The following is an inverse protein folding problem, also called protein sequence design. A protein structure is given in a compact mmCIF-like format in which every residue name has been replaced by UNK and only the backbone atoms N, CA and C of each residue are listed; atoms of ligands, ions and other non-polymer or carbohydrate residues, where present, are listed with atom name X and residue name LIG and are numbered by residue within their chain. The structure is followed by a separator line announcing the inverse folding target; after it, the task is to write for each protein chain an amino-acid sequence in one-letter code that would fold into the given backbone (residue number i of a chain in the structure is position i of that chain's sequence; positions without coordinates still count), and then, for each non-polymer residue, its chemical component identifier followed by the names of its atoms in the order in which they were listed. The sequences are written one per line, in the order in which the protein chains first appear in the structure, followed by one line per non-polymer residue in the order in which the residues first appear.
data_IF_536771012277
#
_entry.id   IF_536771012277
#
_cell.length_a   1.000
_cell.length_b   1.000
_cell.length_c   1.000
_cell.angle_alpha   90.00
_cell.angle_beta   90.00
_cell.angle_gamma   90.00
#
_symmetry.space_group_name_H-M   'P 1'
#
loop_
_entity.id
_entity.type
_entity.pdbx_description
1 polymer ?
#
# COMPACT_ATOMS: atom_id res chain seq x y z
N UNK A 1 -27.94 5.74 5.18
CA UNK A 1 -29.27 5.77 4.82
C UNK A 1 -29.54 4.45 4.00
N UNK A 2 -30.71 3.51 5.02
CA UNK A 2 -30.44 2.59 4.09
C UNK A 2 -32.16 2.24 3.56
N UNK A 3 -32.58 2.14 2.32
CA UNK A 3 -33.92 2.20 1.38
C UNK A 3 -34.46 1.36 1.73
N UNK A 4 -35.51 0.70 2.38
CA UNK A 4 -36.25 -0.56 2.69
C UNK A 4 -37.35 -0.66 2.10
N UNK A 5 -37.79 -1.28 0.67
CA UNK A 5 -38.86 -1.14 -0.14
C UNK A 5 -40.02 -1.70 0.31
N UNK A 6 -41.26 -2.55 1.57
CA UNK A 6 -41.81 -3.26 1.97
C UNK A 6 -43.05 -2.47 0.96
N UNK A 7 -43.40 -4.07 0.04
CA UNK A 7 -44.66 -4.31 -0.56
C UNK A 7 -45.63 -4.76 0.32
N UNK A 8 -46.69 -3.80 0.77
CA UNK A 8 -47.78 -4.38 1.32
C UNK A 8 -49.01 -5.30 0.90
N UNK A 9 -48.90 -6.37 0.82
CA UNK A 9 -50.24 -6.86 0.59
C UNK A 9 -51.59 -6.90 1.40
N UNK A 10 -52.46 -6.26 1.04
CA UNK A 10 -53.61 -5.61 2.16
C UNK A 10 -54.40 -7.41 2.50
N UNK A 11 -54.35 -6.79 3.72
CA UNK A 11 -55.34 -7.67 5.24
C UNK A 11 -54.82 -7.23 6.49
N UNK A 12 -56.34 -6.92 6.96
CA UNK A 12 -56.33 -6.28 8.16
C UNK A 12 -55.68 -4.78 8.53
N UNK A 13 -56.19 -3.94 9.78
CA UNK A 13 -56.02 -2.55 9.69
C UNK A 13 -55.01 -3.28 10.74
N UNK A 14 -54.06 -2.67 11.35
CA UNK A 14 -53.14 -2.38 12.21
C UNK A 14 -52.57 -1.02 12.26
N UNK A 15 -53.42 -0.62 13.80
CA UNK A 15 -53.39 0.97 13.50
C UNK A 15 -51.69 1.88 13.42
N UNK A 16 -51.92 2.84 13.22
CA UNK A 16 -50.86 3.71 12.97
C UNK A 16 -49.71 3.28 14.17
N UNK A 17 -50.23 3.04 15.66
CA UNK A 17 -49.66 3.37 16.61
C UNK A 17 -48.98 2.23 17.21
N UNK A 18 -50.05 0.73 16.91
CA UNK A 18 -49.09 -0.33 16.87
C UNK A 18 -47.79 -0.58 16.12
N UNK A 19 -47.84 0.09 14.70
CA UNK A 19 -46.54 0.12 13.64
C UNK A 19 -45.14 0.92 14.29
N UNK A 20 -45.97 2.05 15.07
CA UNK A 20 -44.41 3.05 15.49
C UNK A 20 -44.41 2.58 16.68
N UNK A 21 -45.05 1.39 17.67
CA UNK A 21 -44.68 1.09 18.73
C UNK A 21 -43.58 0.00 18.11
N UNK A 22 -43.69 -0.98 17.35
CA UNK A 22 -43.20 -2.25 16.79
C UNK A 22 -42.35 -1.75 16.18
N UNK A 23 -42.08 -0.65 15.46
CA UNK A 23 -40.66 0.31 15.00
C UNK A 23 -39.89 0.42 15.89
N UNK A 24 -40.35 1.65 16.90
CA UNK A 24 -39.36 1.81 18.13
C UNK A 24 -39.00 0.40 18.93
N UNK A 25 -39.64 -0.28 19.27
CA UNK A 25 -39.52 -2.00 19.60
C UNK A 25 -38.10 -2.35 18.86
N UNK A 26 -37.94 -2.28 17.59
CA UNK A 26 -37.10 -2.36 16.81
C UNK A 26 -36.20 -1.50 16.56
N UNK A 27 -36.28 -0.38 16.89
CA UNK A 27 -34.91 0.68 17.17
C UNK A 27 -34.40 0.52 18.26
N UNK A 28 -34.18 -0.31 19.47
CA UNK A 28 -32.94 -0.32 20.32
C UNK A 28 -31.90 -0.74 19.71
N UNK A 29 -31.07 0.23 19.78
CA UNK A 29 -29.35 0.11 19.45
C UNK A 29 -28.61 -1.14 19.40
N UNK A 30 -28.71 -1.96 18.60
CA UNK A 30 -28.20 -2.53 18.64
C UNK A 30 -26.61 -2.73 18.81
N UNK A 31 -26.47 -3.00 20.25
CA UNK A 31 -25.10 -2.23 20.62
C UNK A 31 -24.34 -3.77 20.60
N UNK A 32 -23.27 -3.53 19.45
CA UNK A 32 -22.46 -4.33 18.81
C UNK A 32 -20.96 -4.45 19.57
N UNK A 33 -20.49 -5.49 18.72
CA UNK A 33 -18.88 -5.32 18.86
C UNK A 33 -18.17 -4.81 18.02
N UNK A 34 -16.71 -5.02 18.43
CA UNK A 34 -15.65 -4.37 17.26
C UNK A 34 -15.52 -4.89 15.44
N UNK A 35 -16.71 -6.25 15.33
CA UNK A 35 -16.82 -6.59 14.52
C UNK A 35 -18.44 -6.81 13.98
N UNK A 36 -19.03 -5.26 14.63
CA UNK A 36 -20.35 -5.79 14.36
C UNK A 36 -21.46 -6.53 14.73
N UNK A 37 -20.71 -7.64 15.27
CA UNK A 37 -21.73 -8.58 16.09
C UNK A 37 -22.50 -8.28 17.09
N UNK A 38 -23.91 -8.35 17.28
CA UNK A 38 -24.67 -7.78 18.21
C UNK A 38 -23.86 -8.41 19.33
N UNK A 39 -24.34 -7.99 20.65
CA UNK A 39 -23.99 -7.86 21.61
C UNK A 39 -24.66 -8.79 22.26
N UNK A 40 -24.58 -9.88 22.75
CA UNK A 40 -24.78 -11.22 23.16
C UNK A 40 -24.39 -11.77 24.39
N UNK A 41 -24.26 -13.20 24.59
CA UNK A 41 -23.58 -14.04 25.80
C UNK A 41 -23.11 -14.73 24.99
N UNK A 42 -21.43 -14.39 24.37
CA UNK A 42 -21.16 -15.37 23.51
C UNK A 42 -19.35 -15.83 24.33
N UNK A 43 -19.49 -17.34 24.05
CA UNK A 43 -17.96 -17.70 24.47
C UNK A 43 -17.05 -16.96 23.38
N UNK A 44 -16.01 -16.38 23.34
CA UNK A 44 -15.13 -16.31 21.94
C UNK A 44 -14.05 -16.92 22.12
N UNK A 45 -13.54 -17.76 21.12
CA UNK A 45 -12.39 -18.61 21.16
C UNK A 45 -11.78 -17.69 20.35
N UNK A 46 -10.37 -17.17 20.19
CA UNK A 46 -9.83 -16.62 19.83
C UNK A 46 -8.33 -17.25 18.91
N UNK A 47 -8.51 -17.76 17.79
CA UNK A 47 -7.02 -18.31 17.64
C UNK A 47 -6.33 -18.31 15.94
N UNK A 48 -5.25 -18.32 15.50
CA UNK A 48 -4.29 -17.79 14.58
C UNK A 48 -4.09 -18.92 13.51
N UNK A 49 -4.38 -18.63 12.18
CA UNK A 49 -4.19 -19.78 11.04
C UNK A 49 -3.28 -19.92 11.16
N UNK A 50 -2.72 -21.78 11.30
CA UNK A 50 -1.28 -22.72 11.55
C UNK A 50 -1.11 -22.74 9.93
N UNK A 51 0.38 -23.37 9.58
CA UNK A 51 0.78 -23.61 8.40
C UNK A 51 0.41 -24.72 8.06
N UNK A 52 -0.69 -25.20 8.21
CA UNK A 52 -1.68 -26.65 7.75
C UNK A 52 -2.62 -26.21 7.79
N UNK A 53 -3.35 -25.03 7.86
CA UNK A 53 -4.96 -25.07 8.31
C UNK A 53 -5.54 -23.98 7.16
N UNK A 54 -6.54 -24.46 6.53
CA UNK A 54 -7.40 -24.13 5.29
C UNK A 54 -8.53 -23.84 6.14
N UNK A 55 -9.53 -22.34 5.29
CA UNK A 55 -10.38 -21.91 5.72
C UNK A 55 -11.42 -22.95 6.68
N UNK A 56 -11.72 -24.07 5.13
CA UNK A 56 -12.63 -25.00 5.50
C UNK A 56 -11.96 -26.02 6.44
N UNK A 57 -10.91 -26.19 7.15
CA UNK A 57 -10.42 -27.37 7.84
C UNK A 57 -10.35 -26.68 9.17
N UNK A 58 -10.22 -25.69 9.31
CA UNK A 58 -11.10 -24.72 10.32
C UNK A 58 -12.02 -24.31 10.97
N UNK A 59 -13.12 -24.09 9.91
CA UNK A 59 -14.58 -24.18 10.78
C UNK A 59 -15.38 -25.51 10.88
N UNK A 60 -14.44 -26.75 10.11
CA UNK A 60 -14.82 -28.32 10.30
C UNK A 60 -14.34 -28.52 11.83
N UNK A 61 -13.18 -27.67 11.97
CA UNK A 61 -12.86 -28.17 13.21
C UNK A 61 -14.02 -27.93 14.48
N UNK A 62 -14.58 -26.72 14.30
CA UNK A 62 -15.45 -26.32 15.32
C UNK A 62 -17.48 -26.76 15.13
N UNK A 63 -17.48 -28.32 13.77
CA UNK A 63 -18.44 -28.34 13.72
C UNK A 63 -19.19 -28.14 12.59
N UNK A 64 -18.83 -26.76 12.05
CA UNK A 64 -19.32 -26.45 11.11
C UNK A 64 -19.62 -27.14 9.33
N UNK A 65 -20.58 -27.95 9.09
CA UNK A 65 -20.65 -28.92 7.85
C UNK A 65 -20.21 -28.47 6.78
N UNK A 66 -19.89 -29.48 5.80
CA UNK A 66 -19.18 -29.11 4.48
C UNK A 66 -20.03 -28.77 3.95
N UNK A 67 -21.63 -28.69 3.46
CA UNK A 67 -22.52 -27.97 2.55
C UNK A 67 -22.64 -26.61 3.51
N UNK A 68 -22.58 -26.30 4.44
CA UNK A 68 -22.77 -24.63 4.79
C UNK A 68 -21.30 -24.21 4.93
N UNK A 69 -19.77 -24.59 5.07
CA UNK A 69 -18.71 -23.95 4.55
C UNK A 69 -18.52 -23.80 2.41
N UNK A 70 -18.84 -24.94 2.17
CA UNK A 70 -19.01 -24.33 0.57
C UNK A 70 -20.55 -23.43 0.20
N UNK A 71 -21.19 -23.19 0.93
CA UNK A 71 -22.50 -22.16 0.59
C UNK A 71 -21.91 -20.69 1.32
N UNK A 72 -21.04 -21.08 1.83
CA UNK A 72 -20.32 -19.37 2.76
C UNK A 72 -18.83 -19.30 1.58
N UNK A 73 -18.34 -20.14 1.13
CA UNK A 73 -16.98 -19.95 0.15
C UNK A 73 -18.38 -19.51 -1.18
N UNK A 74 -19.25 -19.40 -1.47
CA UNK A 74 -20.23 -19.36 -2.86
C UNK A 74 -20.56 -17.99 -2.31
N UNK A 75 -21.22 -17.33 -1.08
CA UNK A 75 -21.89 -16.56 -1.16
C UNK A 75 -20.49 -15.05 -0.96
N UNK A 76 -19.44 -16.02 -0.22
CA UNK A 76 -18.17 -14.58 0.05
C UNK A 76 -17.69 -13.86 -1.44
N UNK A 77 -18.34 -14.83 -2.20
CA UNK A 77 -17.58 -14.05 -3.85
C UNK A 77 -17.76 -12.70 -4.05
N UNK A 78 -16.26 -12.00 -4.21
CA UNK A 78 -15.91 -10.65 -4.32
C UNK A 78 -15.71 -10.07 -2.85
N UNK A 79 -16.59 -10.18 -1.89
CA UNK A 79 -15.97 -10.32 -0.63
C UNK A 79 -14.45 -10.92 -0.32
N UNK A 80 -14.73 -12.11 -0.24
CA UNK A 80 -13.39 -13.07 0.54
C UNK A 80 -12.72 -14.32 -0.63
N UNK A 81 -11.56 -14.67 -0.65
CA UNK A 81 -11.19 -15.40 -1.17
C UNK A 81 -10.91 -16.60 -0.30
N UNK A 82 -11.43 -17.63 -0.38
CA UNK A 82 -10.84 -18.76 0.62
C UNK A 82 -8.69 -18.92 0.13
N UNK A 83 -8.34 -18.57 -0.86
CA UNK A 83 -6.60 -18.02 -0.76
C UNK A 83 -6.71 -17.08 0.21
N UNK A 84 -7.58 -16.34 0.63
CA UNK A 84 -6.65 -15.51 0.61
C UNK A 84 -6.62 -15.86 2.78
N UNK A 85 -6.93 -17.32 2.70
CA UNK A 85 -7.00 -17.27 4.43
C UNK A 85 -5.31 -17.76 4.63
N UNK A 86 -4.80 -17.27 4.91
CA UNK A 86 -3.65 -16.93 5.46
C UNK A 86 -2.68 -17.37 6.32
N UNK A 87 -1.84 -18.31 6.62
CA UNK A 87 -0.74 -18.74 8.00
C UNK A 87 -0.68 -17.10 8.66
N UNK A 88 -0.84 -17.03 10.15
CA UNK A 88 -0.53 -16.22 10.66
C UNK A 88 -1.22 -15.04 11.14
N UNK A 89 -2.80 -14.80 10.60
CA UNK A 89 -3.50 -13.64 10.54
C UNK A 89 -4.65 -14.14 11.50
N UNK A 90 -5.17 -13.56 12.48
CA UNK A 90 -6.39 -13.73 13.60
C UNK A 90 -7.29 -14.24 13.11
N UNK A 91 -8.17 -15.83 13.44
CA UNK A 91 -9.20 -15.82 13.47
C UNK A 91 -10.37 -15.52 14.92
N UNK A 92 -11.28 -15.48 14.83
CA UNK A 92 -12.48 -15.18 16.02
C UNK A 92 -13.89 -16.78 15.94
N UNK A 93 -13.85 -16.84 16.60
CA UNK A 93 -14.86 -17.82 16.69
C UNK A 93 -16.21 -17.54 17.65
N UNK A 94 -17.19 -17.39 17.42
CA UNK A 94 -18.83 -16.74 18.16
C UNK A 94 -18.92 -18.02 18.78
N UNK A 95 -19.18 -18.46 20.14
CA UNK A 95 -20.20 -19.95 20.32
C UNK A 95 -20.93 -19.29 21.24
N UNK A 96 -22.40 -19.80 21.04
CA UNK A 96 -23.36 -19.60 22.05
C UNK A 96 -23.07 -19.81 23.46
N UNK A 97 -23.80 -19.26 24.15
CA UNK A 97 -23.31 -19.42 26.11
C UNK A 97 -24.07 -21.20 26.23
N UNK A 98 -24.98 -21.33 25.66
CA UNK A 98 -24.98 -22.66 25.53
C UNK A 98 -25.13 -23.28 24.35
N UNK A 99 -24.33 -24.45 23.90
CA UNK A 99 -23.93 -25.05 22.50
C UNK A 99 -22.38 -25.22 22.01
N UNK A 100 -22.14 -25.98 21.49
CA UNK A 100 -21.49 -26.20 20.43
C UNK A 100 -20.86 -25.99 18.98
N UNK A 101 -22.27 -25.25 18.47
CA UNK A 101 -22.34 -25.08 17.18
C UNK A 101 -22.20 -23.22 17.34
N UNK A 102 -21.22 -22.67 16.17
CA UNK A 102 -20.98 -21.82 15.99
C UNK A 102 -21.71 -20.64 15.80
N UNK A 103 -22.16 -19.57 15.93
CA UNK A 103 -23.08 -18.53 15.03
C UNK A 103 -22.28 -17.45 14.56
N UNK A 104 -20.89 -17.32 14.97
CA UNK A 104 -20.28 -16.27 13.94
C UNK A 104 -18.67 -17.03 13.73
N UNK A 105 -17.97 -16.64 12.60
CA UNK A 105 -16.70 -17.10 12.58
C UNK A 105 -16.21 -15.25 11.36
N UNK A 106 -15.25 -15.10 12.30
CA UNK A 106 -14.79 -13.88 12.15
C UNK A 106 -13.27 -14.26 11.56
N UNK A 107 -12.70 -13.70 10.32
CA UNK A 107 -11.20 -13.92 9.99
C UNK A 107 -10.70 -12.61 9.50
N UNK A 108 -9.56 -12.04 10.07
CA UNK A 108 -8.62 -10.68 10.08
C UNK A 108 -7.87 -10.98 8.67
N UNK A 109 -8.57 -10.15 7.90
CA UNK A 109 -8.04 -10.10 6.36
C UNK A 109 -6.56 -9.68 6.68
N UNK A 110 -6.58 -8.29 7.30
CA UNK A 110 -5.44 -7.30 7.83
C UNK A 110 -5.64 -6.37 8.32
N UNK A 111 -4.81 -5.63 9.32
CA UNK A 111 -5.20 -4.98 10.25
C UNK A 111 -6.44 -3.81 10.40
N UNK A 112 -6.76 -3.17 9.28
CA UNK A 112 -8.57 -2.70 9.05
C UNK A 112 -9.30 -3.14 8.52
N UNK A 113 -9.21 -4.38 8.30
CA UNK A 113 -10.85 -5.10 7.47
C UNK A 113 -10.50 -6.76 8.12
N UNK A 114 -11.94 -6.98 8.63
CA UNK A 114 -12.01 -8.58 8.85
C UNK A 114 -13.37 -8.89 7.63
N UNK A 115 -13.63 -10.26 7.83
CA UNK A 115 -14.88 -10.73 6.99
C UNK A 115 -15.15 -11.42 8.30
N UNK A 116 -16.62 -11.58 8.25
CA UNK A 116 -17.30 -11.62 9.24
C UNK A 116 -18.57 -12.64 8.28
N UNK A 117 -18.54 -13.94 8.93
CA UNK A 117 -19.08 -15.15 8.67
C UNK A 117 -20.45 -15.43 9.62
N UNK A 118 -21.54 -14.96 9.45
CA UNK A 118 -23.09 -15.09 9.83
C UNK A 118 -23.36 -17.02 9.95
N UNK A 119 -22.94 -17.91 10.78
CA UNK A 119 -23.32 -19.41 10.52
C UNK A 119 -24.18 -19.86 11.31
N UNK A 120 -25.25 -18.58 11.53
CA UNK A 120 -26.89 -19.04 11.53
C UNK A 120 -27.41 -19.29 10.62
N UNK A 121 -28.90 -19.17 10.33
CA UNK A 121 -29.30 -19.87 9.21
C UNK A 121 -29.51 -18.79 7.83
N UNK A 122 -29.41 -17.45 7.94
CA UNK A 122 -29.15 -16.63 6.97
C UNK A 122 -27.69 -17.11 6.39
N UNK A 123 -26.89 -17.31 7.09
CA UNK A 123 -25.06 -17.59 6.06
C UNK A 123 -25.13 -16.60 5.57
N UNK A 124 -24.91 -15.72 6.06
CA UNK A 124 -24.40 -13.67 5.35
C UNK A 124 -22.61 -13.86 5.89
N UNK A 125 -22.21 -13.24 4.73
CA UNK A 125 -21.03 -12.55 4.82
C UNK A 125 -20.88 -11.01 4.60
N UNK A 126 -19.85 -10.31 5.47
CA UNK A 126 -19.98 -9.06 5.33
C UNK A 126 -18.86 -8.59 5.86
N UNK A 127 -18.29 -7.42 4.86
CA UNK A 127 -16.79 -7.18 5.58
C UNK A 127 -17.25 -5.64 6.26
N UNK A 128 -16.35 -6.26 7.75
CA UNK A 128 -15.69 -5.09 8.19
C UNK A 128 -14.83 -4.03 8.55
N UNK A 129 -14.72 -3.07 8.09
CA UNK A 129 -13.59 -2.30 8.31
C UNK A 129 -13.46 -1.52 9.42
N UNK A 130 -12.54 -1.93 10.29
CA UNK A 130 -12.42 -1.10 11.62
C UNK A 130 -12.15 0.20 11.38
N UNK A 131 -12.60 0.84 12.43
CA UNK A 131 -12.37 2.13 12.59
C UNK A 131 -11.20 2.53 12.66
N UNK A 132 -10.20 3.60 11.24
CA UNK A 132 -8.96 3.83 11.59
C UNK A 132 -8.77 5.11 11.86
N UNK A 133 -8.06 5.41 13.06
CA UNK A 133 -7.92 6.42 14.00
C UNK A 133 -6.85 7.19 13.25
N UNK A 134 -6.85 8.52 12.58
CA UNK A 134 -5.91 9.62 12.38
C UNK A 134 -5.73 10.81 13.14
N UNK A 135 -4.65 10.76 13.55
CA UNK A 135 -3.80 11.29 14.60
C UNK A 135 -2.63 12.26 13.62
N UNK A 136 -2.46 13.63 13.72
CA UNK A 136 -1.83 14.41 13.00
C UNK A 136 -0.25 14.43 14.63
N UNK A 137 0.53 14.24 14.15
CA UNK A 137 1.88 14.04 15.11
C UNK A 137 3.12 14.77 14.22
N UNK A 138 4.10 15.13 15.33
CA UNK A 138 5.04 16.00 14.93
C UNK A 138 6.35 14.97 15.55
N UNK A 139 7.51 14.72 14.33
CA UNK A 139 8.84 13.92 15.51
C UNK A 139 9.93 15.46 14.43
N UNK A 140 10.84 15.25 15.12
CA UNK A 140 12.24 15.42 14.93
C UNK A 140 13.46 14.03 15.35
N UNK A 141 14.25 13.96 14.03
CA UNK A 141 14.88 12.85 13.97
C UNK A 141 16.17 13.42 13.45
N UNK A 142 17.21 12.66 14.59
CA UNK A 142 19.02 13.16 14.45
C UNK A 142 19.34 11.43 13.77
N UNK A 143 20.10 11.26 12.64
CA UNK A 143 20.79 10.08 12.54
C UNK A 143 21.90 9.87 13.01
N UNK A 144 21.72 8.47 13.83
CA UNK A 144 22.71 8.02 14.37
C UNK A 144 22.86 6.49 13.75
N UNK A 145 21.97 5.99 13.50
CA UNK A 145 22.11 4.22 13.13
C UNK A 145 21.54 4.63 11.88
N UNK A 146 19.94 4.39 11.65
CA UNK A 146 19.61 4.19 10.47
C UNK A 146 18.51 5.09 10.73
N UNK A 147 17.46 5.76 9.07
CA UNK A 147 16.50 6.68 9.61
C UNK A 147 15.54 5.73 10.13
N UNK A 148 15.61 4.08 10.03
CA UNK A 148 14.19 3.57 10.70
C UNK A 148 14.22 3.11 12.21
N UNK A 149 15.59 3.19 12.52
CA UNK A 149 15.49 2.56 14.09
C UNK A 149 15.53 4.14 14.61
N UNK A 150 16.02 5.29 14.35
CA UNK A 150 16.24 6.74 14.73
C UNK A 150 14.94 7.23 14.82
N UNK A 151 13.56 6.79 13.97
CA UNK A 151 12.22 7.06 14.01
C UNK A 151 11.63 6.64 15.08
N UNK A 152 12.11 4.91 15.27
CA UNK A 152 11.61 4.28 15.82
C UNK A 152 11.94 5.00 17.45
N UNK A 153 13.08 5.04 17.70
CA UNK A 153 14.02 5.57 19.09
C UNK A 153 12.90 6.92 19.19
N UNK A 154 13.14 7.74 18.59
CA UNK A 154 11.75 9.28 18.71
C UNK A 154 10.55 8.81 18.19
N UNK A 155 10.23 7.89 19.02
CA UNK A 155 8.60 7.00 19.19
C UNK A 155 7.51 7.82 18.66
N UNK A 156 7.79 7.38 17.27
CA UNK A 156 7.30 7.19 16.04
C UNK A 156 7.52 5.93 15.20
N UNK A 157 5.81 5.77 14.37
CA UNK A 157 6.09 4.50 13.44
C UNK A 157 7.56 4.23 12.51
N UNK A 158 8.15 3.46 12.31
CA UNK A 158 9.30 3.10 11.28
C UNK A 158 8.57 3.16 9.87
N UNK A 159 6.81 3.16 9.62
CA UNK A 159 6.51 3.51 8.39
C UNK A 159 6.60 4.38 7.64
N UNK A 160 7.39 5.49 8.54
CA UNK A 160 7.13 6.93 8.52
C UNK A 160 8.74 6.92 7.34
N UNK A 161 9.74 5.99 8.09
CA UNK A 161 11.58 6.06 7.38
C UNK A 161 10.77 5.67 5.72
N UNK A 162 9.53 4.68 5.42
CA UNK A 162 9.15 4.39 4.08
C UNK A 162 8.98 5.67 3.70
N UNK A 163 7.90 6.33 4.32
CA UNK A 163 7.34 7.61 3.48
C UNK A 163 8.23 8.69 3.25
N UNK A 164 8.93 9.13 4.04
CA UNK A 164 10.15 9.96 3.98
C UNK A 164 10.91 9.90 2.86
N UNK A 165 11.61 8.38 2.56
CA UNK A 165 12.67 7.79 1.72
C UNK A 165 11.13 8.01 -0.05
N UNK A 166 10.16 8.21 0.01
CA UNK A 166 9.75 7.89 -1.13
C UNK A 166 9.07 9.37 -1.48
N UNK A 167 9.14 10.22 -0.88
CA UNK A 167 9.31 12.02 -1.11
C UNK A 167 10.59 11.95 -1.84
N UNK A 168 11.55 12.08 -0.74
CA UNK A 168 12.89 12.72 -0.84
C UNK A 168 13.48 11.79 -2.03
N UNK A 169 12.82 10.71 -2.36
CA UNK A 169 13.92 9.67 -2.95
C UNK A 169 14.60 10.42 -4.70
N UNK A 170 14.60 11.55 -5.05
CA UNK A 170 14.65 12.17 -6.16
C UNK A 170 16.45 13.22 -5.16
N UNK A 171 15.47 13.78 -4.56
CA UNK A 171 16.56 14.77 -3.49
C UNK A 171 17.65 14.57 -2.32
N UNK A 172 17.26 13.48 -1.85
CA UNK A 172 18.74 12.77 -0.97
C UNK A 172 18.73 11.26 -1.21
N UNK A 173 20.36 10.87 -0.57
CA UNK A 173 20.49 9.45 -1.31
C UNK A 173 19.98 8.96 0.34
N UNK A 174 19.03 8.08 0.72
CA UNK A 174 18.50 7.86 1.59
C UNK A 174 19.95 6.12 2.48
N UNK A 175 20.67 5.81 1.32
CA UNK A 175 21.80 4.90 1.67
C UNK A 175 23.08 5.63 2.05
N UNK A 176 23.12 7.10 1.70
CA UNK A 176 24.36 7.49 2.10
C UNK A 176 23.68 8.55 3.13
N UNK A 177 23.19 8.66 4.29
CA UNK A 177 22.82 9.40 5.29
C UNK A 177 23.77 9.33 6.64
N UNK A 178 24.61 9.80 6.99
CA UNK A 178 25.60 10.02 7.76
C UNK A 178 25.32 10.45 9.12
N UNK A 179 25.57 10.01 10.06
CA UNK A 179 25.25 10.47 11.28
C UNK A 179 25.85 12.31 11.48
N UNK A 180 24.38 12.58 12.25
CA UNK A 180 24.11 14.30 12.33
C UNK A 180 23.28 15.13 11.33
N UNK A 181 22.86 13.90 10.33
CA UNK A 181 21.60 14.04 9.33
C UNK A 181 20.82 14.06 9.85
N UNK A 182 19.33 15.05 9.97
CA UNK A 182 18.52 14.78 10.32
C UNK A 182 17.05 15.53 9.72
N UNK A 183 15.67 15.01 10.28
CA UNK A 183 14.70 15.06 9.75
C UNK A 183 13.10 15.50 11.02
N UNK A 184 12.75 16.67 10.42
CA UNK A 184 11.73 17.02 10.97
C UNK A 184 10.31 16.97 10.19
N UNK A 185 9.27 16.58 10.91
CA UNK A 185 8.19 16.09 10.00
C UNK A 185 6.64 16.25 10.80
N UNK A 186 6.39 16.90 10.25
CA UNK A 186 4.65 17.16 10.43
C UNK A 186 3.91 16.20 9.74
N UNK A 187 3.13 15.31 10.00
CA UNK A 187 2.23 13.71 9.24
C UNK A 187 0.92 13.71 9.64
N UNK A 188 0.03 12.79 9.02
CA UNK A 188 -0.72 12.26 9.63
C UNK A 188 -0.47 10.27 9.76
N UNK A 189 -0.52 9.91 10.96
CA UNK A 189 -0.47 8.39 11.65
C UNK A 189 -2.13 7.94 11.05
N UNK A 190 -1.91 6.85 10.64
CA UNK A 190 -3.05 6.17 10.65
C UNK A 190 -3.33 4.73 11.50
N UNK A 191 -4.06 4.78 12.92
CA UNK A 191 -4.00 3.73 13.21
C UNK A 191 -5.27 2.58 13.53
N UNK A 192 -5.03 1.71 14.12
CA UNK A 192 -5.99 0.65 14.04
C UNK A 192 -6.08 -0.09 15.19
N UNK A 193 -7.02 0.21 16.44
CA UNK A 193 -7.01 -0.59 17.97
C UNK A 193 -5.29 0.07 18.72
N UNK A 194 -4.91 0.97 18.13
CA UNK A 194 -3.84 1.71 19.05
C UNK A 194 -2.30 1.36 18.51
N UNK A 195 -2.36 0.20 17.10
CA UNK A 195 -1.38 -0.12 16.24
C UNK A 195 -0.82 0.78 15.25
N UNK A 196 0.04 1.50 14.74
CA UNK A 196 0.37 2.22 13.57
C UNK A 196 -0.27 1.27 12.14
N UNK A 197 -0.75 1.40 11.17
CA UNK A 197 -0.95 1.02 9.94
C UNK A 197 -0.83 1.43 8.61
N UNK A 198 -0.82 2.98 8.59
CA UNK A 198 0.09 3.95 7.81
C UNK A 198 0.40 5.08 8.07
N UNK A 199 0.94 5.50 7.14
CA UNK A 199 1.43 6.86 7.26
C UNK A 199 0.76 7.69 6.18
N UNK A 200 -0.67 8.48 6.47
CA UNK A 200 -0.95 9.52 5.52
C UNK A 200 -0.25 10.17 5.37
N UNK A 201 -0.66 12.08 5.02
CA UNK A 201 -0.26 13.08 4.34
C UNK A 201 0.91 13.37 5.67
N UNK A 202 2.14 14.19 4.90
CA UNK A 202 3.42 14.38 5.50
C UNK A 202 2.94 15.27 4.97
N UNK A 203 2.42 16.51 6.14
CA UNK A 203 1.68 17.76 5.68
C UNK A 203 3.37 18.80 5.27
N UNK A 204 4.41 18.30 6.31
CA UNK A 204 5.62 19.02 6.07
C UNK A 204 6.77 18.94 6.40
N UNK A 205 7.72 18.21 5.25
CA UNK A 205 8.84 17.77 6.39
C UNK A 205 10.55 18.91 6.10
N UNK A 206 11.33 18.61 6.95
CA UNK A 206 12.78 18.97 6.01
C UNK A 206 13.53 17.65 6.47
N UNK A 207 14.40 17.93 5.58
CA UNK A 207 15.73 17.32 5.65
C UNK A 207 16.93 17.84 5.70
N UNK A 208 18.00 18.26 6.82
CA UNK A 208 18.68 18.75 6.99
C UNK A 208 20.15 17.81 6.94
N UNK A 209 21.31 17.81 5.74
CA UNK A 209 22.53 16.77 5.95
C UNK A 209 23.31 17.70 4.75
N UNK A 210 24.38 17.09 5.07
CA UNK A 210 25.62 17.97 4.07
C UNK A 210 25.81 19.30 3.34
N UNK A 211 25.09 20.09 4.93
CA UNK A 211 25.49 21.66 4.60
C UNK A 211 24.03 22.11 3.85
N UNK A 212 23.26 21.25 3.24
CA UNK A 212 22.22 21.71 2.81
C UNK A 212 20.60 21.34 3.88
N UNK A 213 19.80 22.02 3.01
CA UNK A 213 18.09 21.67 3.80
C UNK A 213 17.46 22.08 2.36
N UNK A 214 16.37 20.45 2.54
CA UNK A 214 15.90 20.17 1.40
C UNK A 214 14.51 20.47 2.49
N UNK A 215 13.12 21.38 1.85
CA UNK A 215 11.55 21.14 2.58
C UNK A 215 11.01 20.78 1.33
N UNK A 216 9.97 20.08 2.07
CA UNK A 216 8.64 19.16 1.45
C UNK A 216 7.50 19.85 2.11
N UNK A 217 6.61 20.37 1.21
CA UNK A 217 5.12 20.64 1.60
C UNK A 217 4.30 20.06 0.77
N UNK A 218 3.13 19.37 1.58
CA UNK A 218 2.00 18.95 1.52
C UNK A 218 1.22 20.32 0.15
N UNK A 219 0.89 20.21 -1.00
CA UNK A 219 -0.32 21.12 -1.49
C UNK A 219 -0.51 20.06 -2.66
N UNK A 220 -1.75 20.31 -3.32
CA UNK A 220 -2.75 19.70 -3.87
C UNK A 220 -2.94 20.76 -4.87
N UNK A 221 -2.67 20.62 -6.26
CA UNK A 221 -2.57 21.57 -7.35
C UNK A 221 -4.08 20.91 -8.28
N UNK A 222 -4.88 21.54 -8.80
CA UNK A 222 -6.13 20.89 -9.76
C UNK A 222 -5.15 20.81 -10.90
N UNK A 223 -5.35 19.37 -11.67
CA UNK A 223 -4.86 19.27 -12.50
C UNK A 223 -3.98 17.81 -12.20
N UNK A 224 -3.11 18.29 -11.46
CA UNK A 224 -2.09 17.38 -11.09
C UNK A 224 -2.46 16.26 -10.12
N UNK A 225 -1.46 15.08 -10.50
CA UNK A 225 -1.52 14.01 -9.17
C UNK A 225 -0.15 13.99 -8.01
N UNK A 226 0.36 15.47 -8.34
CA UNK A 226 1.38 15.76 -7.14
C UNK A 226 0.54 16.41 -6.66
N UNK A 227 1.62 15.76 -4.99
CA UNK A 227 1.20 16.52 -3.68
C UNK A 227 2.18 16.72 -3.05
N UNK A 228 3.57 16.74 -3.36
CA UNK A 228 4.84 17.14 -2.54
C UNK A 228 5.97 17.97 -3.33
N UNK A 229 5.86 18.92 -2.77
CA UNK A 229 6.91 20.52 -3.44
C UNK A 229 7.41 20.71 -2.61
N UNK A 230 9.03 21.20 -3.26
CA UNK A 230 10.22 22.08 -2.34
C UNK A 230 9.62 23.44 -2.08
N UNK A 231 10.21 23.82 -1.11
CA UNK A 231 10.22 25.25 -0.63
C UNK A 231 10.17 26.51 -1.99
N UNK A 232 10.82 25.71 -3.35
CA UNK A 232 10.47 26.86 -4.59
C UNK A 232 9.49 26.46 -5.45
N UNK A 233 8.64 25.50 -5.07
CA UNK A 233 7.73 24.78 -5.65
C UNK A 233 7.33 23.80 -7.21
N UNK A 234 9.49 23.36 -6.43
CA UNK A 234 9.43 22.41 -7.83
C UNK A 234 9.06 21.06 -7.32
N UNK A 235 8.37 20.08 -7.83
CA UNK A 235 8.31 18.46 -7.79
C UNK A 235 8.66 17.63 -6.96
N UNK A 236 8.89 17.60 -5.83
CA UNK A 236 9.81 16.43 -5.14
C UNK A 236 10.12 15.25 -5.80
N UNK A 237 9.14 14.89 -7.07
CA UNK A 237 8.74 13.78 -7.57
C UNK A 237 9.68 13.96 -9.12
N UNK A 238 10.25 13.45 -9.63
CA UNK A 238 11.15 13.32 -10.88
C UNK A 238 10.23 12.20 -11.91
N UNK A 239 9.41 12.52 -13.02
CA UNK A 239 9.10 11.41 -14.11
C UNK A 239 10.04 10.10 -14.06
N UNK A 240 8.93 9.12 -14.35
CA UNK A 240 8.96 8.34 -14.95
C UNK A 240 9.02 8.63 -16.72
N UNK A 241 9.48 7.73 -17.36
CA UNK A 241 9.20 7.16 -18.51
C UNK A 241 7.92 5.90 -18.32
N UNK A 242 6.85 6.65 -19.14
CA UNK A 242 5.39 5.39 -18.78
C UNK A 242 6.03 4.19 -19.55
N UNK A 243 7.12 4.04 -20.64
CA UNK A 243 7.70 2.82 -21.28
C UNK A 243 9.01 2.62 -21.59
N UNK A 244 9.45 1.63 -21.14
CA UNK A 244 10.50 1.61 -21.80
C UNK A 244 10.99 1.08 -23.28
N UNK A 245 10.27 1.51 -24.18
CA UNK A 245 10.27 1.32 -25.47
C UNK A 245 9.64 2.86 -26.38
N UNK A 246 10.58 3.05 -27.21
CA UNK A 246 10.08 4.73 -28.20
C UNK A 246 8.22 3.96 -29.33
N UNK A 247 8.69 2.75 -29.59
CA UNK A 247 7.93 2.80 -30.95
C UNK A 247 7.44 0.95 -30.69
N UNK A 248 6.62 0.61 -31.20
CA UNK A 248 5.97 -0.74 -31.93
C UNK A 248 5.72 -1.79 -30.48
N UNK A 249 5.66 -1.35 -29.58
CA UNK A 249 5.53 -2.15 -28.11
C UNK A 249 3.51 -2.70 -27.88
N UNK A 250 3.46 -3.73 -28.12
CA UNK A 250 2.44 -4.80 -27.53
C UNK A 250 2.98 -5.27 -26.50
N UNK A 251 2.37 -5.13 -25.51
CA UNK A 251 1.94 -5.64 -24.10
C UNK A 251 1.68 -7.46 -24.69
N UNK A 252 2.06 -7.88 -24.65
CA UNK A 252 2.14 -9.71 -24.80
C UNK A 252 1.97 -10.45 -23.63
N UNK A 253 2.23 -9.90 -22.32
CA UNK A 253 2.09 -10.36 -20.70
C UNK A 253 2.18 -9.40 -19.59
N UNK A 254 0.77 -9.27 -18.58
CA UNK A 254 1.24 -8.40 -17.57
C UNK A 254 1.57 -9.28 -16.33
N UNK A 255 1.48 -8.08 -15.36
CA UNK A 255 1.93 -8.44 -14.30
C UNK A 255 1.05 -9.20 -13.73
N UNK A 256 1.27 -10.35 -12.91
CA UNK A 256 0.48 -11.39 -12.00
C UNK A 256 1.06 -12.31 -11.03
N UNK A 257 0.71 -12.27 -10.10
CA UNK A 257 0.80 -13.13 -8.99
C UNK A 257 0.20 -14.91 -9.48
N UNK A 258 -0.38 -14.91 -10.45
CA UNK A 258 -0.80 -16.36 -11.09
C UNK A 258 -0.99 -16.38 -12.04
N UNK A 259 0.48 -16.13 -13.23
CA UNK A 259 0.50 -16.97 -14.01
C UNK A 259 1.14 -18.38 -14.43
N UNK A 260 -0.22 -18.76 -15.09
CA UNK A 260 0.44 -20.30 -15.89
C UNK A 260 1.93 -19.68 -17.34
N UNK A 261 3.13 -20.58 -16.59
CA UNK A 261 3.94 -20.25 -16.86
C UNK A 261 3.75 -21.27 -19.01
N UNK A 262 4.71 -20.73 -19.55
CA UNK A 262 3.95 -21.26 -20.75
C UNK A 262 5.16 -22.55 -21.22
N UNK A 263 5.79 -22.43 -20.73
CA UNK A 263 7.17 -23.69 -20.94
C UNK A 263 6.81 -24.94 -20.42
N UNK A 264 6.64 -24.65 -18.80
CA UNK A 264 6.60 -25.78 -17.75
C UNK A 264 5.26 -25.62 -17.20
N UNK A 265 3.96 -24.96 -18.00
CA UNK A 265 2.75 -25.01 -17.20
C UNK A 265 2.34 -24.96 -15.82
N UNK A 266 3.34 -24.84 -15.17
CA UNK A 266 3.01 -24.66 -13.68
C UNK A 266 2.25 -23.23 -13.68
N UNK A 267 1.99 -23.01 -12.41
CA UNK A 267 1.40 -21.46 -12.06
C UNK A 267 2.67 -20.57 -11.34
N UNK A 268 3.14 -19.79 -11.86
CA UNK A 268 3.95 -18.88 -11.19
C UNK A 268 3.82 -17.40 -11.59
N UNK A 269 4.12 -16.74 -10.83
CA UNK A 269 4.19 -15.23 -10.36
C UNK A 269 5.46 -14.73 -11.67
N UNK A 270 4.43 -14.04 -12.49
CA UNK A 270 4.97 -12.99 -13.50
C UNK A 270 5.47 -11.50 -12.69
N UNK A 271 6.41 -11.04 -12.25
CA UNK A 271 6.60 -9.68 -11.71
C UNK A 271 6.74 -8.89 -12.77
N UNK A 272 6.60 -8.93 -14.00
CA UNK A 272 7.32 -8.31 -14.55
C UNK A 272 5.93 -7.51 -15.71
N UNK A 273 6.02 -7.02 -16.97
CA UNK A 273 5.65 -6.95 -18.23
C UNK A 273 6.27 -7.11 -19.09
N UNK A 274 5.64 -8.00 -20.25
CA UNK A 274 6.55 -8.51 -21.39
C UNK A 274 6.02 -7.41 -22.67
N UNK A 275 6.86 -7.06 -23.11
CA UNK A 275 6.75 -5.75 -24.33
C UNK A 275 7.11 -6.92 -25.87
N UNK A 276 6.50 -7.18 -26.43
CA UNK A 276 6.42 -7.85 -27.75
C UNK A 276 7.03 -7.07 -28.53
N UNK A 277 8.36 -7.05 -28.95
CA UNK A 277 8.90 -5.83 -30.07
C UNK A 277 9.99 -7.07 -31.07
N UNK A 278 10.30 -6.43 -31.74
CA UNK A 278 11.36 -7.32 -33.04
C UNK A 278 12.75 -7.23 -32.37
N UNK A 279 13.69 -8.55 -32.35
CA UNK A 279 15.22 -8.25 -31.95
C UNK A 279 15.81 -6.88 -32.80
N UNK A 280 16.62 -6.35 -31.47
CA UNK A 280 17.42 -5.27 -31.95
C UNK A 280 16.62 -3.86 -31.83
N UNK A 281 15.23 -4.03 -31.42
CA UNK A 281 14.21 -2.83 -30.98
C UNK A 281 15.11 -2.24 -29.67
N UNK A 282 15.75 -0.48 -30.19
CA UNK A 282 16.19 -0.18 -28.86
C UNK A 282 15.44 -0.06 -27.40
N UNK A 283 16.23 -0.57 -26.30
CA UNK A 283 15.49 -0.30 -24.39
C UNK A 283 16.20 0.87 -24.12
N UNK A 284 15.02 1.69 -23.21
CA UNK A 284 15.65 2.77 -22.82
C UNK A 284 15.19 3.12 -21.20
N UNK A 285 16.47 3.32 -20.40
CA UNK A 285 15.57 3.36 -18.97
C UNK A 285 15.15 4.23 -18.96
N UNK A 286 13.52 4.09 -18.27
CA UNK A 286 12.54 4.71 -17.46
C UNK A 286 13.11 6.01 -17.08
N UNK A 287 13.96 6.20 -16.14
CA UNK A 287 14.78 7.43 -15.68
C UNK A 287 16.31 7.51 -15.36
N UNK A 288 16.82 8.42 -14.65
CA UNK A 288 18.01 9.06 -14.44
C UNK A 288 18.30 7.52 -13.46
N UNK A 289 19.44 7.05 -13.43
CA UNK A 289 20.10 6.25 -12.34
C UNK A 289 21.62 5.78 -12.72
N UNK A 290 21.96 4.54 -11.95
CA UNK A 290 23.26 3.88 -12.05
C UNK A 290 22.73 2.41 -12.01
N UNK A 291 24.03 2.26 -13.50
CA UNK A 291 23.33 0.78 -13.93
C UNK A 291 24.22 -0.21 -12.70
N UNK A 292 23.82 -1.15 -11.73
CA UNK A 292 23.90 -1.91 -10.67
C UNK A 292 23.88 -3.43 -11.07
N UNK A 293 23.50 -3.66 -12.06
CA UNK A 293 23.91 -5.44 -12.57
C UNK A 293 23.88 -5.14 -14.11
N UNK A 294 24.97 -5.74 -14.58
CA UNK A 294 25.32 -5.99 -16.12
C UNK A 294 25.45 -7.33 -16.67
N UNK A 295 24.98 -8.47 -17.01
CA UNK A 295 25.44 -9.74 -17.07
C UNK A 295 24.27 -11.11 -17.46
N UNK A 296 24.30 -11.95 -17.77
CA UNK A 296 23.47 -13.21 -18.45
C UNK A 296 22.94 -13.69 -16.90
N UNK A 297 21.65 -13.77 -16.84
CA UNK A 297 21.35 -14.32 -15.18
C UNK A 297 20.53 -15.36 -15.63
N UNK A 298 20.48 -16.17 -16.46
CA UNK A 298 20.31 -17.85 -16.15
C UNK A 298 18.95 -17.11 -16.83
N UNK A 299 18.00 -17.91 -16.49
CA UNK A 299 15.99 -17.42 -16.64
C UNK A 299 15.95 -16.15 -17.53
N UNK A 300 17.06 -14.74 -17.11
CA UNK A 300 16.41 -13.44 -17.47
C UNK A 300 17.51 -12.82 -18.46
N UNK A 301 18.50 -14.07 -19.06
CA UNK A 301 18.70 -13.60 -20.32
C UNK A 301 19.68 -12.74 -19.97
N UNK A 302 19.84 -12.08 -20.75
CA UNK A 302 21.29 -10.70 -20.81
C UNK A 302 20.30 -10.10 -19.70
N UNK A 303 20.33 -9.18 -18.88
CA UNK A 303 20.09 -8.32 -18.33
C UNK A 303 20.55 -7.34 -18.27
N UNK A 304 20.17 -5.90 -17.36
CA UNK A 304 20.44 -4.24 -16.93
C UNK A 304 19.30 -4.29 -15.88
N UNK A 305 20.08 -4.17 -14.78
CA UNK A 305 19.43 -3.37 -13.37
C UNK A 305 20.11 -2.22 -13.04
N UNK A 306 19.69 -1.49 -13.06
CA UNK A 306 19.31 0.34 -12.67
C UNK A 306 18.77 0.51 -11.46
N UNK A 307 19.34 0.94 -10.56
CA UNK A 307 18.53 2.06 -9.21
C UNK A 307 19.01 3.31 -9.66
N UNK A 308 17.25 3.58 -9.39
CA UNK A 308 17.40 4.51 -9.80
C UNK A 308 17.15 6.31 -8.93
N UNK A 309 16.87 5.72 -7.47
CA UNK A 309 17.02 6.13 -6.09
C UNK A 309 16.99 4.78 -5.31
N UNK A 310 16.84 5.50 -3.60
CA UNK A 310 16.59 4.32 -2.75
C UNK A 310 15.47 4.15 -2.47
N UNK A 311 14.33 4.37 -3.75
CA UNK A 311 12.97 3.48 -3.70
C UNK A 311 12.74 2.68 -4.83
N UNK A 312 12.89 3.18 -5.75
CA UNK A 312 13.27 2.23 -7.19
C UNK A 312 13.91 1.82 -7.69
N UNK A 313 14.22 0.53 -8.10
CA UNK A 313 14.76 -0.23 -9.26
C UNK A 313 13.95 -0.76 -10.34
N UNK A 314 14.65 -0.52 -11.55
CA UNK A 314 14.13 -1.40 -12.57
C UNK A 314 15.21 -2.56 -12.93
N UNK A 315 14.55 -3.53 -13.96
CA UNK A 315 15.25 -4.47 -14.53
C UNK A 315 14.93 -4.74 -16.09
N UNK A 316 15.48 -5.08 -16.72
CA UNK A 316 15.36 -5.07 -18.42
C UNK A 316 16.01 -6.60 -18.94
N UNK A 317 14.83 -7.27 -18.90
CA UNK A 317 16.04 -8.81 -19.35
C UNK A 317 15.56 -9.41 -20.96
N UNK A 318 15.71 -10.42 -21.30
CA UNK A 318 15.95 -11.18 -22.34
C UNK A 318 16.68 -10.10 -23.46
N UNK A 319 17.48 -9.45 -23.40
CA UNK A 319 18.31 -8.75 -24.17
C UNK A 319 19.07 -9.36 -25.24
N UNK A 320 19.35 -8.61 -26.20
CA UNK A 320 20.44 -9.56 -27.44
C UNK A 320 21.78 -9.12 -27.15
N UNK A 321 21.99 -7.60 -26.96
CA UNK A 321 22.90 -7.31 -26.96
C UNK A 321 22.87 -5.79 -25.52
N UNK A 322 24.16 -5.50 -24.64
CA UNK A 322 23.81 -4.31 -24.51
C UNK A 322 24.65 -3.02 -25.18
N UNK A 323 24.13 -2.02 -24.96
CA UNK A 323 24.25 -0.49 -25.08
C UNK A 323 25.50 -0.25 -25.10
N UNK A 324 26.61 -0.23 -26.28
CA UNK A 324 28.21 0.31 -26.51
C UNK A 324 28.24 1.06 -25.02
N UNK A 325 29.71 0.91 -24.23
CA UNK A 325 30.10 1.42 -23.49
C UNK A 325 28.72 1.43 -21.64
N UNK A 326 28.27 0.68 -21.97
CA UNK A 326 27.36 0.45 -20.99
C UNK A 326 28.28 -0.75 -19.93
N UNK A 327 28.09 -0.02 -18.54
CA UNK A 327 29.30 -0.58 -17.20
C UNK A 327 28.64 -0.64 -16.26
N UNK A 328 28.52 -1.76 -15.16
CA UNK A 328 27.86 -1.34 -13.69
C UNK A 328 28.85 -0.18 -12.96
N UNK A 329 28.09 0.80 -12.50
CA UNK A 329 28.31 1.98 -12.24
C UNK A 329 28.10 3.18 -13.19
N UNK A 330 27.87 2.35 -14.51
CA UNK A 330 27.47 3.63 -15.17
C UNK A 330 26.51 4.79 -14.94
N UNK A 331 26.45 5.76 -14.94
CA UNK A 331 25.20 6.43 -14.77
C UNK A 331 24.22 7.23 -15.91
N UNK A 332 23.20 6.93 -16.53
CA UNK A 332 22.65 6.48 -17.51
C UNK A 332 21.18 7.75 -17.03
N UNK A 333 20.69 8.66 -18.23
CA UNK A 333 20.00 9.45 -17.99
C UNK A 333 18.93 9.46 -18.02
N UNK A 334 17.48 9.77 -17.80
CA UNK A 334 15.81 8.66 -18.55
C UNK A 334 15.97 9.23 -20.41
N UNK A 335 15.65 7.68 -20.60
CA UNK A 335 15.49 7.86 -22.26
C UNK A 335 16.77 7.35 -23.11
N UNK A 336 18.08 7.12 -22.20
CA UNK A 336 19.13 6.76 -22.86
C UNK A 336 19.00 5.12 -23.23
N UNK A 337 19.62 4.94 -24.00
CA UNK A 337 19.65 3.03 -25.03
C UNK A 337 20.59 2.56 -24.31
N UNK A 338 19.83 1.50 -23.23
CA UNK A 338 20.60 0.49 -22.69
C UNK A 338 21.05 -0.79 -22.59
N UNK A 339 20.47 -1.15 -23.66
CA UNK A 339 20.26 -2.38 -24.81
C UNK A 339 19.16 -2.54 -25.60
N UNK A 340 19.48 -3.80 -26.45
CA UNK A 340 18.29 -4.04 -27.77
C UNK A 340 17.40 -5.43 -27.16
N UNK A 341 16.05 -5.05 -27.39
CA UNK A 341 15.08 -6.48 -27.49
C UNK A 341 15.87 -7.53 -28.18
N UNK A 342 15.76 -8.93 -27.66
CA UNK A 342 16.00 -9.87 -27.84
C UNK A 342 15.52 -11.31 -27.52
N UNK A 343 15.51 -12.28 -27.35
CA UNK A 343 15.22 -13.43 -26.59
C UNK A 343 16.12 -14.33 -26.23
N UNK A 344 17.44 -13.77 -25.22
CA UNK A 344 18.11 -14.95 -24.58
C UNK A 344 17.39 -15.54 -23.44
N UNK A 345 17.99 -16.24 -22.68
CA UNK A 345 17.15 -17.16 -21.70
C UNK A 345 15.95 -18.08 -21.98
N UNK A 346 15.48 -17.68 -20.59
CA UNK A 346 14.39 -18.80 -20.62
C UNK A 346 12.86 -17.65 -21.47
N UNK A 347 13.15 -17.67 -22.96
CA UNK A 347 12.18 -17.31 -23.61
C UNK A 347 11.43 -17.76 -25.02
N UNK A 348 10.29 -17.40 -24.95
CA UNK A 348 9.38 -18.01 -25.88
C UNK A 348 9.58 -17.39 -27.19
N UNK A 349 10.35 -16.11 -27.61
CA UNK A 349 10.12 -15.42 -28.58
C UNK A 349 10.71 -14.19 -28.76
N UNK A 350 11.01 -12.82 -29.36
CA UNK A 350 11.79 -11.55 -28.97
C UNK A 350 10.56 -10.71 -28.53
N UNK A 351 11.42 -10.36 -26.87
CA UNK A 351 10.20 -9.29 -26.48
C UNK A 351 11.32 -8.77 -25.05
N UNK A 352 11.09 -7.81 -24.24
CA UNK A 352 11.54 -6.90 -22.82
C UNK A 352 10.62 -7.45 -21.71
N UNK A 353 10.91 -8.21 -21.18
CA UNK A 353 10.59 -8.58 -19.24
C UNK A 353 10.57 -6.70 -18.87
N UNK A 354 10.05 -6.17 -18.77
CA UNK A 354 10.35 -5.01 -17.91
C UNK A 354 10.26 -5.47 -16.73
N UNK A 355 10.90 -5.04 -15.21
CA UNK A 355 10.59 -5.30 -14.17
C UNK A 355 10.94 -3.81 -13.18
N UNK A 356 9.74 -3.45 -11.99
CA UNK A 356 10.01 -2.41 -11.58
C UNK A 356 9.63 -2.74 -9.95
N UNK A 357 10.55 -2.70 -9.18
CA UNK A 357 10.24 -2.32 -7.73
C UNK A 357 10.91 -1.44 -6.71
N UNK A 358 9.60 -1.05 -6.30
CA UNK A 358 9.36 0.00 -4.59
C UNK A 358 10.01 -0.65 -3.76
N UNK A 359 10.90 -0.33 -2.73
CA UNK A 359 11.25 -0.79 -1.69
C UNK A 359 11.50 -1.94 -1.48
N UNK A 360 12.51 -2.53 -2.80
CA UNK A 360 12.80 -4.19 -2.80
C UNK A 360 11.44 -4.83 -2.89
N UNK A 361 10.02 -4.25 -3.10
CA UNK A 361 9.10 -4.97 -3.76
C UNK A 361 8.50 -5.24 -5.05
N UNK A 362 8.16 -6.01 -5.95
CA UNK A 362 7.73 -6.07 -7.28
C UNK A 362 6.69 -4.74 -7.17
N UNK A 363 6.75 -4.34 -7.99
CA UNK A 363 4.76 -3.23 -8.43
C UNK A 363 4.68 -3.90 -9.59
N UNK A 364 3.41 -3.86 -10.37
CA UNK A 364 2.85 -3.31 -11.42
C UNK A 364 3.15 -1.90 -11.91
N UNK A 365 4.43 -2.09 -13.47
CA UNK A 365 4.83 -1.05 -13.99
C UNK A 365 3.72 -0.36 -14.46
N UNK A 366 2.54 -0.72 -15.11
CA UNK A 366 1.48 -0.26 -16.03
C UNK A 366 0.37 0.70 -14.96
N UNK A 367 0.42 0.30 -13.61
CA UNK A 367 -0.06 0.68 -12.66
C UNK A 367 1.10 1.90 -12.01
N UNK A 368 2.04 2.43 -12.59
CA UNK A 368 2.88 2.68 -11.83
C UNK A 368 2.42 4.46 -11.87
N UNK A 369 2.03 5.28 -10.79
CA UNK A 369 1.67 6.74 -11.08
C UNK A 369 3.19 7.46 -11.27
N UNK A 370 3.33 8.18 -12.58
CA UNK A 370 4.43 9.46 -12.60
C UNK A 370 4.00 10.45 -13.61
N UNK A 371 3.33 11.43 -11.75
CA UNK A 371 3.20 12.82 -12.41
C UNK A 371 4.28 13.20 -12.91
N UNK A 372 3.47 14.58 -14.02
CA UNK A 372 4.51 15.25 -14.56
C UNK A 372 5.82 16.21 -13.65
N UNK A 373 6.72 16.12 -13.43
CA UNK A 373 7.86 17.43 -13.27
C UNK A 373 7.76 18.52 -13.64
N UNK A 374 6.60 18.92 -13.41
CA UNK A 374 6.57 20.28 -13.76
C UNK A 374 6.58 21.24 -12.57
N UNK A 375 7.32 22.62 -12.32
CA UNK A 375 7.08 22.99 -11.34
C UNK A 375 5.30 23.66 -10.94
N UNK A 376 4.78 23.77 -9.78
CA UNK A 376 3.68 24.84 -9.91
C UNK A 376 3.43 25.59 -10.50
N UNK A 377 2.05 25.31 -11.69
CA UNK A 377 1.54 26.70 -12.06
C UNK A 377 2.04 27.90 -11.55
N UNK A 378 2.38 28.61 -12.60
CA UNK A 378 2.30 30.37 -11.84
C UNK A 378 0.66 30.94 -11.40
N UNK A 379 -0.34 29.92 -11.85
CA UNK A 379 -1.38 30.94 -11.74
C UNK A 379 -2.05 30.43 -9.83
N UNK A 380 -0.93 29.56 -9.23
CA UNK A 380 -1.55 28.62 -8.12
C UNK A 380 -0.30 28.94 -7.02
N UNK A 381 0.98 29.34 -7.50
CA UNK A 381 2.28 30.21 -6.77
C UNK A 381 1.37 30.92 -5.27
N UNK A 382 0.94 32.11 -5.49
CA UNK A 382 0.68 32.51 -3.98
C UNK A 382 -0.18 31.43 -3.40
N UNK A 383 -1.24 30.90 -3.71
CA UNK A 383 -1.99 30.02 -2.81
C UNK A 383 -1.02 28.69 -2.12
N UNK A 384 -0.26 28.37 -2.90
CA UNK A 384 1.17 27.57 -2.56
C UNK A 384 1.86 27.84 -1.42
N UNK A 385 2.24 29.27 -1.70
CA UNK A 385 2.74 30.17 -0.63
C UNK A 385 2.52 30.23 0.62
N UNK A 386 1.48 30.55 0.39
CA UNK A 386 0.56 30.63 1.59
C UNK A 386 0.28 29.60 2.41
N UNK A 387 -0.14 28.57 1.84
CA UNK A 387 -0.10 27.27 2.38
C UNK A 387 1.31 26.65 3.13
N UNK A 388 2.12 26.87 2.03
CA UNK A 388 4.09 26.74 2.43
C UNK A 388 4.07 27.41 4.37
N UNK A 389 3.45 28.79 3.80
CA UNK A 389 4.15 29.37 5.23
C UNK A 389 3.15 29.29 6.40
N UNK A 390 1.66 29.00 5.68
CA UNK A 390 0.91 27.96 7.36
C UNK A 390 1.59 26.85 7.60
N UNK A 391 2.07 25.73 6.75
CA UNK A 391 2.29 24.43 7.25
C UNK A 391 3.87 24.42 8.20
N UNK A 392 4.57 25.85 7.48
CA UNK A 392 6.00 25.96 8.63
C UNK A 392 5.43 26.59 10.14
N UNK A 393 4.54 27.30 9.80
CA UNK A 393 4.13 27.80 11.04
C UNK A 393 3.44 26.92 12.06
N UNK A 394 2.73 26.02 11.52
CA UNK A 394 1.81 25.13 12.25
C UNK A 394 3.24 24.19 12.95
N UNK A 395 4.09 23.14 11.64
CA UNK A 395 5.20 22.75 12.63
C UNK A 395 5.77 23.21 13.79
N UNK A 396 5.94 24.99 13.37
CA UNK A 396 7.23 25.34 14.11
C UNK A 396 5.87 25.21 15.54
N UNK A 397 4.90 25.78 15.82
CA UNK A 397 4.12 25.41 17.00
C UNK A 397 3.80 24.34 17.47
N UNK A 398 4.33 23.14 16.78
CA UNK A 398 4.24 21.77 17.15
C UNK A 398 5.45 21.58 18.15
N UNK A 399 6.68 22.24 17.77
CA UNK A 399 7.90 22.10 18.50
C UNK A 399 7.54 22.65 19.79
N UNK A 400 7.24 24.31 20.00
CA UNK A 400 6.58 24.99 21.10
C UNK A 400 5.68 24.72 21.92
N UNK A 401 4.98 23.42 22.12
CA UNK A 401 4.09 23.19 22.56
C UNK A 401 4.95 22.06 23.42
N UNK A 402 5.55 21.22 22.49
CA UNK A 402 6.44 19.81 22.76
C UNK A 402 7.20 20.23 24.37
N UNK A 403 8.09 21.60 23.35
CA UNK A 403 9.09 22.11 24.69
C UNK A 403 8.22 22.83 26.23
N UNK A 404 6.92 23.44 26.07
CA UNK A 404 6.30 23.57 27.41
C UNK A 404 6.02 22.10 27.75
N UNK A 405 5.43 21.03 27.52
CA UNK A 405 4.90 19.90 28.05
C UNK A 405 6.04 19.07 28.60
N UNK A 406 6.79 19.18 28.55
CA UNK A 406 8.12 18.90 28.72
C UNK A 406 9.21 19.64 30.03
N UNK A 407 8.73 20.87 29.75
CA UNK A 407 9.13 21.24 30.75
C UNK A 407 8.30 21.80 32.03
N UNK A 408 7.26 21.70 31.94
CA UNK A 408 6.16 21.66 33.08
C UNK A 408 6.31 20.20 33.33
N UNK A 409 6.49 19.41 33.35
CA UNK A 409 6.66 17.99 33.18
C UNK A 409 8.16 17.85 34.01
N UNK A 410 8.84 18.37 33.86
CA UNK A 410 10.56 18.77 34.55
C UNK A 410 10.40 19.13 35.69
N UNK A 411 9.49 20.14 35.93
CA UNK A 411 8.99 21.08 37.39
C UNK A 411 7.98 20.38 38.10
N UNK A 412 7.55 19.28 37.73
CA UNK A 412 6.40 18.35 38.38
C UNK A 412 7.07 17.67 39.10
#
# INVERSE_FOLDING_TARGET
MIFIVLMAACGENATSEDISDEMQRLTKEVVTDRFGIPRGEYRVVEGKVGAKDYFSTVLHSFGVPHNQVHNLVSKSQGLFDANTFKTGHSYYVYLPAEGEDPDYFVYQKDNITAVVFDLRDTLAVSLVNKQVDVEQKYVEVTIASSLWNDIQDAGASPLLAIKLSEIYAWSVDFFGLQKGDSFKVLYNEHSCEGEPTDIGEVWYSTFTGGGKSIECIYFEEEGTSNRYWNAEGESMRKSFLKSPLKYFSRISSGFTYARRHPITRVVRPHTGVDYAAPTGTPVLTIGDGVVIEKGYKGGGGNTVKIRHNSVYTTAYLHLSRYASGLKVGSRVSQGQVIGYVGSTGMSTGPHLDFRVWRNGSPINPLKMESPPAEPIKEAHKEKFEASRDSLRYLASNFILRKYYYDYVLDLL
#
